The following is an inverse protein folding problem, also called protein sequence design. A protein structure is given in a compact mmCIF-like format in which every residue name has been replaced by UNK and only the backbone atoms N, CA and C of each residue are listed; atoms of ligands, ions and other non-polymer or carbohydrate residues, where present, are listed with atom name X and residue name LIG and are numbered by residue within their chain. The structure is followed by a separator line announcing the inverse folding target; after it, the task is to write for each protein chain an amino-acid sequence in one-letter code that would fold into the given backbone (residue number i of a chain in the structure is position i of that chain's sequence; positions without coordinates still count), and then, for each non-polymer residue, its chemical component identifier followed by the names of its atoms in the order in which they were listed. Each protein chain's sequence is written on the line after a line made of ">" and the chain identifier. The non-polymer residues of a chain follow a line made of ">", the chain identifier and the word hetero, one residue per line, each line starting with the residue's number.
data_IF_703488344094
#
_entry.id   IF_703488344094
#
_cell.length_a   1.000
_cell.length_b   1.000
_cell.length_c   1.000
_cell.angle_alpha   90.00
_cell.angle_beta   90.00
_cell.angle_gamma   90.00
#
_symmetry.space_group_name_H-M   'P 1'
#
loop_
_entity.id
_entity.type
_entity.pdbx_description
1 polymer ?
#
# COMPACT_ATOMS: atom_id res chain seq x y z
N UNK A 1 -62.85 -48.64 -14.36
CA UNK A 1 -62.23 -47.26 -14.18
C UNK A 1 -61.97 -46.65 -13.62
N UNK A 2 -60.50 -46.73 -12.64
CA UNK A 2 -60.25 -45.59 -11.86
C UNK A 2 -58.60 -45.20 -11.84
N UNK A 3 -58.20 -43.92 -12.24
CA UNK A 3 -56.97 -43.81 -13.05
C UNK A 3 -56.15 -43.39 -11.62
N UNK A 4 -55.11 -44.22 -11.94
CA UNK A 4 -54.14 -43.77 -10.91
C UNK A 4 -53.76 -42.59 -10.97
N UNK A 5 -53.39 -41.09 -10.20
CA UNK A 5 -52.51 -40.40 -10.55
C UNK A 5 -51.51 -40.10 -9.54
N UNK A 6 -50.33 -40.51 -10.27
CA UNK A 6 -48.85 -40.58 -9.61
C UNK A 6 -48.60 -39.03 -9.47
N UNK A 7 -48.64 -38.51 -8.21
CA UNK A 7 -47.89 -37.61 -7.84
C UNK A 7 -45.97 -37.22 -8.31
N UNK A 8 -45.62 -36.46 -8.66
CA UNK A 8 -44.24 -36.28 -9.04
C UNK A 8 -43.66 -36.15 -7.34
N UNK A 9 -42.58 -36.66 -6.13
CA UNK A 9 -42.42 -36.53 -5.60
C UNK A 9 -41.53 -35.37 -5.54
N UNK A 10 -41.68 -34.55 -5.20
CA UNK A 10 -40.38 -32.99 -4.77
C UNK A 10 -39.15 -33.75 -3.98
N UNK A 11 -38.04 -34.28 -4.32
CA UNK A 11 -37.59 -34.50 -3.90
C UNK A 11 -36.61 -33.03 -3.23
N UNK A 12 -36.66 -32.64 -2.07
CA UNK A 12 -36.54 -31.74 -1.31
C UNK A 12 -34.90 -32.52 -0.82
N UNK A 13 -34.03 -31.86 -1.85
CA UNK A 13 -32.47 -31.84 -1.58
C UNK A 13 -31.91 -31.11 -0.08
N UNK A 14 -32.19 -31.11 0.96
CA UNK A 14 -31.72 -30.12 1.88
C UNK A 14 -30.13 -30.40 1.53
N UNK A 15 -29.82 -29.24 1.16
CA UNK A 15 -28.01 -28.81 1.22
C UNK A 15 -28.02 -28.80 2.37
N UNK A 16 -27.58 -29.56 3.12
CA UNK A 16 -26.72 -29.22 4.32
C UNK A 16 -25.87 -28.27 3.88
N UNK A 17 -25.84 -27.05 4.24
CA UNK A 17 -24.86 -25.97 4.30
C UNK A 17 -24.42 -26.22 5.47
N UNK A 18 -23.43 -26.66 5.48
CA UNK A 18 -21.89 -26.69 6.73
C UNK A 18 -21.75 -25.05 6.13
N UNK A 19 -22.20 -24.20 7.26
CA UNK A 19 -21.82 -23.37 7.64
C UNK A 19 -20.17 -24.11 8.19
N UNK A 20 -19.31 -24.01 6.90
CA UNK A 20 -17.71 -23.92 7.63
C UNK A 20 -17.50 -23.11 8.18
N UNK A 21 -16.59 -22.60 9.56
CA UNK A 21 -16.21 -22.05 10.39
C UNK A 21 -15.41 -20.96 9.68
N UNK A 22 -16.02 -19.47 9.09
CA UNK A 22 -15.06 -18.80 8.84
C UNK A 22 -13.86 -18.66 9.39
N UNK A 23 -12.98 -19.77 9.37
CA UNK A 23 -11.44 -19.63 10.47
C UNK A 23 -10.79 -20.14 9.55
N UNK A 24 -10.49 -19.94 8.33
CA UNK A 24 -9.11 -20.26 7.79
C UNK A 24 -8.46 -18.84 6.86
N UNK A 25 -8.55 -17.95 8.14
CA UNK A 25 -7.78 -16.30 7.90
C UNK A 25 -6.23 -16.90 7.52
N UNK A 26 -6.23 -17.04 6.11
CA UNK A 26 -5.06 -17.46 5.47
C UNK A 26 -3.60 -17.19 6.48
N UNK A 27 -3.01 -18.40 6.63
CA UNK A 27 -1.72 -18.53 7.75
C UNK A 27 -0.71 -16.94 7.51
N UNK A 28 -0.54 -15.88 8.71
CA UNK A 28 0.08 -15.18 9.03
C UNK A 28 1.77 -15.31 9.30
N UNK A 29 1.94 -16.31 9.55
CA UNK A 29 3.10 -16.82 9.98
C UNK A 29 4.31 -16.30 8.95
N UNK A 30 5.82 -16.02 9.55
CA UNK A 30 6.77 -15.45 8.35
C UNK A 30 6.95 -16.38 7.79
N UNK A 31 6.94 -16.47 6.95
CA UNK A 31 8.13 -17.53 5.65
C UNK A 31 9.24 -16.83 5.21
N UNK A 32 10.18 -18.62 4.93
CA UNK A 32 11.75 -17.63 5.57
C UNK A 32 11.88 -17.09 3.83
N UNK A 33 11.81 -16.17 3.47
CA UNK A 33 12.14 -15.08 2.30
C UNK A 33 13.70 -15.45 1.90
N UNK A 34 14.80 -15.62 2.63
CA UNK A 34 16.23 -15.91 2.49
C UNK A 34 16.12 -17.64 2.27
N UNK A 35 15.26 -18.51 1.79
CA UNK A 35 15.42 -19.49 1.32
C UNK A 35 16.12 -19.52 0.23
N UNK A 36 16.72 -20.63 -0.76
CA UNK A 36 17.37 -19.76 -1.93
C UNK A 36 16.71 -20.04 -2.87
N UNK A 37 15.65 -20.70 -2.64
CA UNK A 37 14.64 -20.22 -4.26
C UNK A 37 14.07 -18.61 -4.63
N UNK A 38 14.28 -17.93 -2.88
CA UNK A 38 13.58 -16.31 -2.92
C UNK A 38 14.91 -15.29 -3.28
N UNK A 39 15.87 -16.15 -1.97
CA UNK A 39 17.15 -15.70 -2.03
C UNK A 39 16.78 -14.05 -1.70
N UNK A 40 16.03 -13.46 -0.89
CA UNK A 40 15.72 -11.80 -0.94
C UNK A 40 16.67 -11.01 -0.72
N UNK A 41 17.73 -11.22 0.51
CA UNK A 41 19.34 -10.18 0.38
C UNK A 41 19.82 -10.08 -0.77
N UNK A 42 20.15 -11.64 -1.32
CA UNK A 42 21.18 -11.34 -2.21
C UNK A 42 20.82 -11.59 -4.00
N UNK A 43 19.62 -11.73 -4.31
CA UNK A 43 19.01 -11.75 -4.96
C UNK A 43 19.01 -10.38 -5.92
N UNK A 44 19.89 -10.51 -7.20
CA UNK A 44 19.45 -9.27 -8.09
C UNK A 44 17.79 -8.89 -8.67
N UNK A 45 17.57 -7.32 -8.28
CA UNK A 45 16.17 -7.12 -9.18
C UNK A 45 16.14 -7.83 -10.35
N UNK A 46 14.59 -7.57 -11.01
CA UNK A 46 14.20 -7.83 -12.47
C UNK A 46 15.26 -6.84 -13.03
N UNK A 47 15.75 -7.58 -13.96
CA UNK A 47 16.85 -6.13 -15.28
C UNK A 47 16.15 -5.07 -15.73
N UNK A 48 14.83 -4.98 -15.99
CA UNK A 48 13.80 -4.22 -16.59
C UNK A 48 13.86 -3.25 -15.68
N UNK A 49 13.18 -4.03 -13.72
CA UNK A 49 13.07 -2.60 -12.83
C UNK A 49 13.86 -2.26 -12.25
N UNK A 50 15.30 -2.57 -12.73
CA UNK A 50 16.58 -2.35 -12.12
C UNK A 50 17.13 -0.89 -12.62
N UNK A 51 17.07 -1.37 -14.10
CA UNK A 51 17.34 -0.64 -15.29
C UNK A 51 16.41 0.54 -14.88
N UNK A 52 15.06 0.71 -15.24
CA UNK A 52 14.20 1.76 -15.04
C UNK A 52 14.55 2.73 -13.94
N UNK A 53 14.68 1.91 -12.35
CA UNK A 53 14.86 2.77 -10.90
C UNK A 53 16.52 3.38 -11.62
N UNK A 54 17.63 2.88 -11.75
CA UNK A 54 19.02 3.26 -12.63
C UNK A 54 18.61 4.58 -13.25
N UNK A 55 17.99 4.37 -14.28
CA UNK A 55 17.65 5.65 -15.00
C UNK A 55 17.06 7.13 -14.26
N UNK A 56 16.29 6.69 -13.64
CA UNK A 56 15.17 7.30 -12.69
C UNK A 56 16.22 8.17 -11.98
N UNK A 57 17.41 7.86 -10.87
CA UNK A 57 17.75 8.33 -10.12
C UNK A 57 18.93 9.22 -10.99
N UNK A 58 19.67 8.66 -11.89
CA UNK A 58 21.12 8.97 -12.88
C UNK A 58 20.18 10.56 -13.36
N UNK A 59 18.80 10.55 -13.48
CA UNK A 59 18.01 11.67 -14.57
C UNK A 59 17.97 13.12 -13.18
N UNK A 60 17.69 12.22 -12.09
CA UNK A 60 16.92 13.19 -10.83
C UNK A 60 18.48 13.64 -10.38
N UNK A 61 19.90 13.11 -10.63
CA UNK A 61 20.88 13.41 -9.89
C UNK A 61 21.34 14.94 -10.68
N UNK A 62 20.73 15.47 -12.00
CA UNK A 62 20.81 16.75 -12.17
C UNK A 62 20.76 17.85 -11.72
N UNK A 63 19.38 17.24 -10.76
CA UNK A 63 19.01 18.32 -10.00
C UNK A 63 19.25 19.05 -8.56
N UNK A 64 19.20 20.01 -7.63
CA UNK A 64 19.98 20.46 -6.77
C UNK A 64 18.64 20.30 -5.75
N UNK A 65 17.25 20.75 -6.19
CA UNK A 65 16.32 20.93 -5.31
C UNK A 65 15.62 19.41 -4.98
N UNK A 66 15.71 18.79 -3.55
CA UNK A 66 14.77 17.70 -3.41
C UNK A 66 13.46 17.73 -4.15
N UNK A 67 12.85 18.33 -3.94
CA UNK A 67 11.66 18.26 -4.36
C UNK A 67 11.65 18.68 -6.22
N UNK A 68 12.98 19.31 -6.85
CA UNK A 68 13.10 18.74 -7.99
C UNK A 68 13.52 17.44 -8.62
N UNK A 69 14.46 16.62 -7.95
CA UNK A 69 15.06 15.56 -8.10
C UNK A 69 13.70 14.25 -7.81
N UNK A 70 12.69 14.91 -6.66
CA UNK A 70 11.43 13.92 -6.70
C UNK A 70 10.66 13.91 -8.16
N UNK A 71 10.54 15.04 -8.56
CA UNK A 71 9.74 15.51 -9.36
C UNK A 71 10.29 14.83 -10.98
N UNK A 72 11.54 14.76 -10.83
CA UNK A 72 12.14 13.69 -11.95
C UNK A 72 12.18 12.53 -11.92
N UNK A 73 12.41 12.03 -10.13
CA UNK A 73 12.14 10.37 -10.34
C UNK A 73 10.76 10.22 -10.88
N UNK A 74 9.99 11.05 -10.01
CA UNK A 74 8.45 10.42 -10.60
C UNK A 74 7.98 10.14 -11.78
N UNK A 75 8.46 11.20 -12.55
CA UNK A 75 8.48 11.36 -14.65
C UNK A 75 9.12 10.08 -14.77
N UNK A 76 10.51 10.03 -14.40
CA UNK A 76 10.94 8.82 -15.26
C UNK A 76 10.49 7.33 -14.52
N UNK A 77 9.48 7.67 -13.77
CA UNK A 77 9.14 6.18 -13.22
C UNK A 77 7.92 5.97 -13.64
N UNK A 78 7.15 6.73 -14.76
CA UNK A 78 6.07 6.98 -14.91
C UNK A 78 5.03 6.96 -13.51
N UNK A 79 5.36 7.96 -12.52
CA UNK A 79 4.63 7.40 -11.28
C UNK A 79 3.49 9.22 -11.37
N UNK A 80 2.33 9.07 -11.70
CA UNK A 80 1.30 9.80 -11.81
C UNK A 80 1.53 11.11 -10.31
N UNK A 81 1.79 12.02 -10.19
CA UNK A 81 1.93 13.21 -8.78
C UNK A 81 0.41 13.19 -8.29
N UNK A 82 -0.69 12.88 -9.25
CA UNK A 82 -2.00 12.92 -8.50
C UNK A 82 -2.22 11.58 -7.47
N UNK A 83 -1.09 10.66 -7.67
CA UNK A 83 -1.00 9.94 -6.43
C UNK A 83 -0.66 9.93 -5.53
N UNK A 84 -0.34 11.35 -5.16
CA UNK A 84 -0.04 11.72 -3.62
C UNK A 84 -0.69 11.34 -2.88
N UNK A 85 -0.21 10.74 -1.68
CA UNK A 85 -1.14 10.73 -0.59
C UNK A 85 0.18 11.37 0.79
N UNK A 86 -0.51 11.81 1.57
CA UNK A 86 0.17 12.64 3.09
C UNK A 86 -0.19 11.89 4.17
N UNK A 87 1.00 11.08 4.99
CA UNK A 87 0.65 10.63 6.01
C UNK A 87 1.75 11.65 7.28
N UNK A 88 0.93 11.87 8.50
CA UNK A 88 1.40 12.62 9.26
C UNK A 88 1.34 11.91 10.61
N UNK A 89 1.41 10.21 10.81
CA UNK A 89 1.60 9.68 12.11
C UNK A 89 3.00 9.66 12.05
N UNK A 90 3.64 9.42 12.82
CA UNK A 90 5.20 8.99 12.97
C UNK A 90 5.24 7.37 12.87
N UNK A 91 5.09 6.68 11.91
CA UNK A 91 4.85 5.48 12.16
C UNK A 91 6.38 4.95 11.06
N UNK A 92 6.84 5.61 10.67
CA UNK A 92 8.35 5.54 9.97
C UNK A 92 9.34 5.81 10.27
N UNK A 93 10.48 5.26 9.98
CA UNK A 93 12.25 5.64 10.26
C UNK A 93 11.87 6.87 10.43
N UNK A 94 11.60 7.78 9.91
CA UNK A 94 11.75 9.38 9.54
C UNK A 94 10.97 10.17 10.80
N UNK A 95 10.40 9.51 11.65
CA UNK A 95 9.19 9.80 12.95
C UNK A 95 9.76 11.14 13.59
N UNK A 96 11.18 11.37 13.54
CA UNK A 96 11.56 12.86 14.37
C UNK A 96 11.23 14.24 13.04
N UNK A 97 11.36 13.96 11.80
CA UNK A 97 10.91 14.38 11.17
C UNK A 97 9.21 15.02 11.13
N UNK A 98 8.46 13.43 10.54
CA UNK A 98 7.00 13.33 10.37
C UNK A 98 6.08 13.91 11.36
N UNK A 99 5.10 14.78 10.90
CA UNK A 99 4.43 15.98 11.87
C UNK A 99 3.22 16.01 11.41
N UNK A 100 2.19 16.30 11.49
CA UNK A 100 0.92 17.22 11.01
C UNK A 100 1.42 18.42 10.46
N UNK A 101 2.38 18.99 10.82
CA UNK A 101 3.01 20.42 9.92
C UNK A 101 4.14 20.23 9.37
N UNK A 102 4.75 18.73 9.04
CA UNK A 102 5.61 18.27 8.16
C UNK A 102 5.26 16.83 8.16
N UNK A 103 4.08 16.62 6.98
CA UNK A 103 4.02 15.04 7.00
C UNK A 103 4.78 14.52 5.84
N UNK A 104 5.00 12.97 5.54
CA UNK A 104 5.79 12.32 4.71
C UNK A 104 4.62 12.20 3.63
N UNK A 105 4.95 11.97 2.36
CA UNK A 105 4.30 12.26 0.92
C UNK A 105 4.89 10.72 0.35
N UNK A 106 3.68 10.04 -0.32
CA UNK A 106 3.90 8.70 -1.09
C UNK A 106 3.67 9.09 -2.21
N UNK A 107 3.64 8.51 -3.29
CA UNK A 107 3.55 8.56 -4.69
C UNK A 107 3.84 7.25 -5.13
N UNK A 108 2.88 6.87 -6.17
CA UNK A 108 2.64 5.14 -6.19
C UNK A 108 2.25 5.26 -7.99
N UNK A 109 2.84 3.89 -8.87
CA UNK A 109 1.75 3.54 -9.75
C UNK A 109 1.83 1.63 -9.33
N UNK A 110 1.82 0.89 -10.19
CA UNK A 110 1.44 -0.35 -9.83
C UNK A 110 3.00 -1.03 -9.19
N UNK A 111 3.28 -1.05 -9.81
CA UNK A 111 4.88 -1.45 -9.67
C UNK A 111 6.25 -0.70 -8.17
N UNK A 112 5.95 0.63 -8.32
CA UNK A 112 6.91 1.39 -7.20
C UNK A 112 6.02 2.55 -6.65
N UNK A 113 6.30 2.64 -5.51
CA UNK A 113 5.99 3.87 -4.44
C UNK A 113 7.49 4.36 -4.09
N UNK A 114 7.41 6.02 -4.23
CA UNK A 114 8.63 6.65 -3.70
C UNK A 114 7.80 7.66 -2.76
N UNK A 115 8.55 7.39 -1.93
CA UNK A 115 8.18 8.65 -0.31
C UNK A 115 9.22 9.44 -0.08
N UNK A 116 8.86 10.74 0.29
CA UNK A 116 10.08 11.47 0.70
C UNK A 116 9.15 12.36 1.82
N UNK A 117 9.77 13.06 2.69
CA UNK A 117 9.43 13.90 3.84
C UNK A 117 10.76 15.08 3.73
N UNK A 118 9.80 16.41 3.84
CA UNK A 118 10.67 17.47 3.70
C UNK A 118 12.21 17.57 4.66
N UNK A 119 12.78 17.93 4.51
CA UNK A 119 14.40 17.70 5.66
C UNK A 119 14.82 16.42 5.46
N UNK A 120 14.36 15.38 4.63
CA UNK A 120 14.94 14.03 5.00
C UNK A 120 15.68 13.87 4.16
N UNK A 121 16.93 13.16 4.45
CA UNK A 121 18.43 12.50 3.85
C UNK A 121 18.12 11.73 2.51
N UNK A 122 16.93 11.00 2.31
CA UNK A 122 16.79 10.04 1.08
C UNK A 122 15.13 10.05 1.06
N UNK A 123 15.19 9.58 -0.14
CA UNK A 123 13.92 9.40 -0.95
C UNK A 123 14.25 7.37 -0.35
N UNK A 124 12.48 7.02 -0.01
CA UNK A 124 12.64 5.83 0.44
C UNK A 124 11.51 5.01 -0.96
N UNK A 125 12.00 4.13 -1.37
CA UNK A 125 11.27 3.15 -2.47
C UNK A 125 11.10 2.22 -1.77
N UNK A 126 10.14 1.78 -2.35
CA UNK A 126 8.88 0.35 -2.42
C UNK A 126 8.89 -0.02 -3.77
N UNK A 127 9.85 -1.47 -3.97
CA UNK A 127 9.67 -1.61 -5.52
C UNK A 127 8.91 -3.16 -5.26
N UNK A 128 7.70 -3.53 -5.97
CA UNK A 128 7.15 -4.95 -6.59
C UNK A 128 7.98 -5.86 -7.34
N UNK A 129 8.62 -6.42 -7.08
CA UNK A 129 9.56 -7.48 -7.80
C UNK A 129 8.90 -8.47 -7.97
N UNK A 130 9.12 -8.96 -9.12
CA UNK A 130 7.92 -10.27 -9.58
C UNK A 130 8.44 -11.57 -8.64
N UNK A 131 9.46 -11.78 -8.09
CA UNK A 131 10.15 -12.82 -7.50
C UNK A 131 10.36 -12.35 -6.41
N UNK A 132 11.03 -11.21 -5.58
CA UNK A 132 11.16 -11.38 -4.25
C UNK A 132 10.08 -10.66 -3.53
N UNK A 133 8.47 -10.20 -4.51
CA UNK A 133 7.93 -9.60 -3.98
C UNK A 133 8.44 -7.91 -3.01
N UNK A 134 7.78 -7.60 -2.50
CA UNK A 134 7.88 -5.85 -1.82
C UNK A 134 9.67 -5.82 -1.54
N UNK A 135 10.31 -4.64 -2.32
CA UNK A 135 11.60 -4.69 -2.32
C UNK A 135 12.00 -3.27 -1.60
N UNK A 136 12.39 -2.84 -0.37
CA UNK A 136 12.60 -1.84 0.69
C UNK A 136 13.73 -0.94 -0.34
N UNK A 137 13.76 0.40 -0.34
CA UNK A 137 15.11 1.08 -0.90
C UNK A 137 15.53 2.70 -0.38
N UNK A 138 16.49 2.81 -0.81
CA UNK A 138 16.83 4.20 -0.30
C UNK A 138 17.67 5.36 -1.12
N UNK A 139 16.79 6.33 -2.04
CA UNK A 139 18.19 6.82 -2.79
C UNK A 139 18.38 8.42 -1.89
N UNK A 140 19.69 8.27 -1.55
CA UNK A 140 20.26 9.16 -0.81
C UNK A 140 20.14 10.39 -1.30
N UNK A 141 19.78 11.83 -0.59
CA UNK A 141 19.86 13.25 -1.07
C UNK A 141 21.11 13.83 -0.25
N UNK A 142 21.88 13.20 -0.84
CA UNK A 142 23.15 13.78 -0.63
C UNK A 142 23.42 14.93 -1.12
N UNK A 143 24.95 15.87 -0.75
CA UNK A 143 25.24 17.06 -1.43
C UNK A 143 26.26 16.59 -2.18
N UNK A 144 26.62 15.82 -1.73
CA UNK A 144 28.11 15.22 -2.50
C UNK A 144 27.04 14.16 -3.44
N UNK A 145 27.58 13.79 -4.52
CA UNK A 145 26.59 12.23 -5.53
C UNK A 145 27.30 10.97 -4.72
N UNK A 146 27.10 9.97 -4.04
CA UNK A 146 27.01 9.13 -4.04
C UNK A 146 26.48 8.20 -4.59
N UNK A 147 26.05 8.28 -6.01
CA UNK A 147 24.67 7.69 -7.04
C UNK A 147 24.69 6.34 -7.34
N UNK A 148 23.12 6.56 -7.46
CA UNK A 148 22.29 5.21 -6.97
C UNK A 148 21.59 4.92 -6.04
N UNK A 149 21.18 3.67 -5.71
CA UNK A 149 20.27 3.14 -4.59
C UNK A 149 20.51 2.19 -3.73
N UNK A 150 20.21 2.08 -2.87
CA UNK A 150 20.66 0.72 -1.77
C UNK A 150 18.93 -0.18 -1.04
N UNK A 151 19.08 -1.06 -1.44
CA UNK A 151 18.69 -2.06 -0.75
C UNK A 151 18.46 -2.07 0.43
N UNK A 152 17.49 -2.06 1.58
CA UNK A 152 17.16 -1.43 3.30
C UNK A 152 16.65 -3.23 3.76
N UNK A 153 17.91 -3.86 4.43
CA UNK A 153 17.41 -4.77 5.05
C UNK A 153 16.69 -4.17 6.50
N UNK A 154 17.32 -3.35 6.70
CA UNK A 154 16.37 -2.54 8.28
C UNK A 154 14.90 -2.61 8.02
N UNK A 155 14.66 -2.41 6.99
CA UNK A 155 12.91 -2.02 6.96
C UNK A 155 11.98 -3.32 7.11
N UNK A 156 12.84 -4.52 6.98
CA UNK A 156 11.95 -5.92 7.00
C UNK A 156 12.01 -6.21 8.43
N UNK A 157 12.26 -5.19 9.29
CA UNK A 157 12.27 -5.31 10.92
C UNK A 157 10.54 -5.16 11.22
N UNK A 158 9.91 -4.29 10.36
CA UNK A 158 8.53 -3.87 10.35
C UNK A 158 7.78 -4.16 9.53
N UNK A 159 8.38 -4.45 8.08
CA UNK A 159 7.69 -4.73 7.10
C UNK A 159 7.66 -6.68 6.46
N UNK A 160 8.18 -7.20 7.67
CA UNK A 160 7.77 -8.75 7.66
C UNK A 160 6.80 -8.45 8.17
N UNK A 161 5.48 -8.82 8.67
CA UNK A 161 4.68 -8.72 9.66
C UNK A 161 3.43 -9.44 9.20
N UNK A 162 2.71 -9.53 10.49
CA UNK A 162 0.97 -10.52 10.13
C UNK A 162 0.49 -10.20 9.46
N UNK A 163 0.68 -8.27 9.30
CA UNK A 163 0.21 -7.38 8.40
C UNK A 163 0.13 -7.45 6.98
N UNK A 164 1.73 -8.18 6.84
CA UNK A 164 2.07 -8.52 5.28
C UNK A 164 1.67 -10.02 4.80
N UNK A 165 0.68 -10.55 6.00
CA UNK A 165 0.53 -11.71 5.70
C UNK A 165 2.53 -12.94 5.97
N UNK A 166 3.23 -12.54 6.42
CA UNK A 166 4.65 -12.73 6.62
C UNK A 166 5.63 -13.20 5.99
N UNK A 167 5.23 -11.89 4.76
CA UNK A 167 6.13 -12.29 3.63
C UNK A 167 7.02 -10.41 3.88
N UNK A 168 7.88 -10.13 2.68
CA UNK A 168 8.42 -8.50 2.69
C UNK A 168 6.91 -7.88 2.36
N UNK A 169 6.09 -6.85 2.59
CA UNK A 169 5.48 -6.44 1.67
C UNK A 169 4.95 -4.89 2.87
N UNK A 170 3.98 -4.08 1.68
CA UNK A 170 3.57 -2.48 1.83
C UNK A 170 2.72 -2.77 3.16
N UNK A 171 2.78 -1.50 4.59
CA UNK A 171 2.09 -1.61 5.33
C UNK A 171 1.36 -0.08 5.50
N UNK A 172 0.30 0.13 5.18
CA UNK A 172 -0.53 0.83 5.71
C UNK A 172 -1.10 0.76 6.77
N UNK A 173 -1.18 1.70 7.81
CA UNK A 173 -1.51 1.15 9.22
C UNK A 173 -2.49 2.67 9.24
N UNK A 174 -3.77 2.25 9.79
CA UNK A 174 -4.61 3.53 10.34
C UNK A 174 -4.57 3.33 11.82
N UNK A 175 -4.14 4.62 12.18
CA UNK A 175 -3.80 5.02 13.41
C UNK A 175 -4.37 6.09 14.51
N UNK A 176 -5.07 5.62 15.41
CA UNK A 176 -5.30 7.35 16.07
C UNK A 176 -4.15 7.71 16.69
N UNK A 177 -3.52 8.67 16.37
CA UNK A 177 -2.51 10.00 17.19
C UNK A 177 -3.01 11.29 18.06
N UNK A 178 -1.78 11.20 18.84
CA UNK A 178 -1.88 12.87 19.49
C UNK A 178 -1.76 13.99 18.84
N UNK A 179 -1.66 15.31 19.16
CA UNK A 179 -1.30 16.47 18.06
C UNK A 179 -0.09 16.60 17.46
N UNK A 180 0.85 15.26 18.44
CA UNK A 180 2.00 15.79 17.81
C UNK A 180 2.01 14.64 16.69
N UNK A 181 1.07 14.17 15.98
CA UNK A 181 1.63 12.92 15.29
C UNK A 181 1.92 11.59 15.57
N UNK A 182 2.15 11.11 17.32
CA UNK A 182 2.79 10.01 17.96
C UNK A 182 1.38 9.27 17.81
N UNK A 183 1.55 7.98 17.34
CA UNK A 183 0.17 6.68 17.29
C UNK A 183 0.06 6.54 19.03
N UNK A 184 -0.85 6.41 18.97
CA UNK A 184 -1.72 6.42 20.41
C UNK A 184 -2.28 4.62 20.59
N UNK A 185 -3.06 4.45 19.85
CA UNK A 185 -3.33 2.92 19.26
C UNK A 185 -3.64 2.72 17.72
N UNK A 186 -4.04 1.20 17.20
CA UNK A 186 -4.34 0.89 15.86
C UNK A 186 -5.94 1.47 16.03
N UNK A 187 -6.50 1.53 15.06
CA UNK A 187 -7.70 1.73 14.32
C UNK A 187 -8.45 0.49 14.29
N UNK A 188 -7.57 -0.12 13.70
CA UNK A 188 -7.99 -1.73 13.35
C UNK A 188 -7.38 -2.86 13.90
N UNK A 189 -8.38 -3.93 14.07
CA UNK A 189 -7.83 -4.81 14.99
C UNK A 189 -7.30 -6.05 14.20
N UNK A 190 -7.68 -6.16 12.15
CA UNK A 190 -7.82 -6.54 11.22
C UNK A 190 -7.33 -5.83 9.79
N UNK A 191 -6.19 -6.10 9.36
CA UNK A 191 -6.02 -5.16 8.38
C UNK A 191 -6.78 -5.62 7.31
N UNK A 192 -7.93 -6.70 7.06
CA UNK A 192 -8.62 -7.65 6.17
C UNK A 192 -9.94 -6.45 6.67
N UNK A 193 -10.50 -6.04 7.82
CA UNK A 193 -11.89 -5.56 8.41
C UNK A 193 -11.57 -3.88 8.60
N UNK A 194 -11.79 -2.97 7.73
CA UNK A 194 -11.72 -1.88 7.48
C UNK A 194 -13.34 -1.32 7.30
N UNK A 195 -13.71 -0.82 8.53
CA UNK A 195 -14.86 0.40 8.80
C UNK A 195 -14.11 1.71 8.14
N UNK A 196 -15.28 2.29 7.41
CA UNK A 196 -14.78 3.31 7.30
C UNK A 196 -14.47 4.50 7.97
N UNK A 197 -15.02 4.81 9.51
CA UNK A 197 -14.89 5.37 10.57
C UNK A 197 -13.36 4.88 11.17
N UNK A 198 -12.82 4.38 11.15
CA UNK A 198 -11.47 3.65 11.28
C UNK A 198 -10.60 4.19 10.17
N UNK A 199 -10.82 4.08 9.00
CA UNK A 199 -10.02 3.97 7.83
C UNK A 199 -8.60 5.50 8.21
N UNK A 200 -7.60 5.57 7.15
CA UNK A 200 -6.84 6.75 6.95
C UNK A 200 -7.00 7.52 8.33
N UNK A 201 -6.74 7.11 9.33
CA UNK A 201 -6.42 7.68 11.07
C UNK A 201 -4.52 7.61 10.52
N UNK A 202 -4.21 9.36 11.11
CA UNK A 202 -2.78 9.80 11.06
C UNK A 202 -2.58 9.61 9.47
N UNK A 203 -3.35 9.80 8.61
CA UNK A 203 -3.29 10.41 7.33
C UNK A 203 -4.02 11.21 7.16
N UNK A 204 -4.13 12.46 5.88
CA UNK A 204 -4.62 13.58 5.27
C UNK A 204 -5.37 13.18 4.50
N UNK A 205 -6.89 13.61 4.23
CA UNK A 205 -7.93 13.12 2.94
C UNK A 205 -8.19 14.87 2.89
N UNK A 206 -8.80 15.04 1.06
CA UNK A 206 -8.66 16.14 0.67
C UNK A 206 -9.89 15.47 0.69
N UNK A 207 -11.03 16.76 1.01
CA UNK A 207 -12.56 17.01 0.96
C UNK A 207 -13.26 17.75 -0.20
N UNK A 208 -12.21 18.73 -0.84
CA UNK A 208 -12.72 19.04 -1.82
C UNK A 208 -14.27 18.15 -2.86
N UNK A 209 -14.16 17.02 -2.86
CA UNK A 209 -14.65 16.43 -3.72
C UNK A 209 -15.93 15.07 -3.23
N UNK A 210 -15.38 14.41 -2.24
CA UNK A 210 -16.00 13.44 -1.44
C UNK A 210 -15.65 13.61 0.05
N UNK A 211 -16.49 13.98 1.16
CA UNK A 211 -16.54 13.79 2.18
C UNK A 211 -16.04 12.27 2.68
N UNK A 212 -15.60 11.18 2.71
CA UNK A 212 -15.20 10.00 3.37
C UNK A 212 -15.62 10.19 5.05
N UNK A 213 -16.47 9.32 5.76
CA UNK A 213 -16.86 9.50 7.26
C UNK A 213 -15.23 8.66 7.81
N UNK A 214 -14.18 9.04 7.74
CA UNK A 214 -13.18 8.18 8.10
C UNK A 214 -12.53 9.19 9.21
N UNK A 215 -11.29 8.04 9.61
CA UNK A 215 -10.42 8.77 10.93
C UNK A 215 -9.23 9.42 10.13
N UNK A 216 -9.53 9.80 8.96
CA UNK A 216 -8.38 10.92 8.40
C UNK A 216 -8.80 12.36 9.04
N UNK A 217 -7.58 13.08 9.00
CA UNK A 217 -7.75 14.31 9.21
C UNK A 217 -8.02 14.92 7.76
N UNK A 218 -8.88 15.67 7.68
CA UNK A 218 -9.63 16.95 6.58
C UNK A 218 -9.16 17.70 6.30
N UNK A 219 -8.96 17.56 4.48
CA UNK A 219 -8.47 19.11 4.24
C UNK A 219 -9.08 19.50 3.56
N UNK A 220 -9.27 20.81 4.45
CA UNK A 220 -10.25 21.91 3.31
C UNK A 220 -9.27 23.07 2.62
N UNK A 221 -9.39 23.54 1.35
CA UNK A 221 -8.59 24.31 0.43
C UNK A 221 -8.34 25.43 1.63
N UNK A 222 -7.11 26.19 1.94
CA UNK A 222 -6.86 27.19 2.18
C UNK A 222 -6.19 26.56 3.85
N UNK A 223 -6.29 25.58 4.51
CA UNK A 223 -6.71 25.33 6.10
C UNK A 223 -5.89 24.16 6.44
N UNK A 224 -4.72 23.88 5.45
CA UNK A 224 -3.78 22.96 5.58
C UNK A 224 -1.83 23.51 6.89
N UNK A 225 -1.91 22.83 7.85
CA UNK A 225 -1.38 23.03 8.89
C UNK A 225 0.54 22.89 8.63
N UNK A 226 0.45 22.56 7.46
CA UNK A 226 1.89 22.56 6.50
C UNK A 226 2.21 23.35 5.20
N UNK A 227 3.25 23.54 5.06
CA UNK A 227 4.16 24.12 3.79
C UNK A 227 3.76 23.21 2.74
N UNK A 228 2.20 23.77 1.65
CA UNK A 228 1.77 22.86 0.99
C UNK A 228 2.90 23.11 -0.87
N UNK A 229 3.44 24.44 -0.27
CA UNK A 229 4.39 24.60 -1.10
C UNK A 229 5.76 23.28 -1.32
N UNK A 230 5.99 22.58 -0.03
CA UNK A 230 7.27 21.38 -0.33
C UNK A 230 6.74 20.38 -0.90
N UNK A 231 5.02 20.18 -1.73
CA UNK A 231 4.69 19.08 -2.09
C UNK A 231 4.29 18.97 -3.29
N UNK A 232 4.30 18.60 -4.07
CA UNK A 232 3.55 18.27 -5.77
C UNK A 232 2.31 18.73 -5.61
N UNK A 233 1.60 18.36 -4.84
CA UNK A 233 -0.10 18.89 -4.27
C UNK A 233 -0.30 19.16 -3.02
N UNK A 234 -1.41 19.95 -2.97
CA UNK A 234 -2.22 19.98 -1.47
C UNK A 234 -2.10 19.41 -0.31
N UNK A 235 -2.18 18.14 -0.88
CA UNK A 235 -3.34 17.83 -0.28
C UNK A 235 -3.20 15.50 -0.55
N UNK A 236 -4.44 15.38 -0.53
CA UNK A 236 -3.92 13.62 -0.83
C UNK A 236 -4.96 12.94 -1.07
N UNK A 237 -5.26 12.66 -2.57
CA UNK A 237 -6.64 12.13 -3.06
C UNK A 237 -7.30 11.03 -2.43
N UNK A 238 -8.61 11.21 -2.02
CA UNK A 238 -9.01 9.90 -1.42
C UNK A 238 -9.19 8.24 -2.22
N UNK A 239 -9.30 9.13 -3.56
CA UNK A 239 -9.38 7.50 -4.52
C UNK A 239 -7.85 7.14 -4.65
N UNK A 240 -6.57 7.72 -4.64
CA UNK A 240 -5.76 7.37 -4.95
C UNK A 240 -5.38 7.01 -3.36
N UNK A 241 -5.31 7.27 -1.92
CA UNK A 241 -5.65 6.42 -0.64
C UNK A 241 -6.62 5.59 -0.55
N UNK A 242 -7.52 4.87 -1.48
CA UNK A 242 -8.24 3.81 -1.82
C UNK A 242 -7.19 2.52 -2.56
N UNK A 243 -6.70 3.11 -3.57
CA UNK A 243 -6.13 2.07 -4.40
C UNK A 243 -4.81 2.20 -3.79
N UNK A 244 -4.34 2.88 -3.23
CA UNK A 244 -2.74 2.49 -2.34
C UNK A 244 -3.42 1.11 -1.71
N UNK A 245 -4.31 1.77 -0.37
CA UNK A 245 -4.93 0.27 0.51
C UNK A 245 -5.35 -0.62 -0.63
N UNK A 246 -5.67 -1.00 -1.41
CA UNK A 246 -6.13 -2.33 -1.62
C UNK A 246 -4.93 -2.65 -2.53
N UNK A 247 -4.41 -1.55 -3.84
CA UNK A 247 -3.05 -2.26 -4.21
C UNK A 247 -1.80 -3.11 -3.31
N UNK A 248 -1.83 -2.21 -1.94
CA UNK A 248 -1.37 -2.56 -1.17
C UNK A 248 -1.72 -4.32 -0.63
N UNK A 249 -2.31 -4.34 -0.24
CA UNK A 249 -3.11 -6.04 0.23
C UNK A 249 -3.24 -6.93 -1.02
N UNK A 250 -2.88 -6.50 -1.92
CA UNK A 250 -2.57 -7.37 -3.28
C UNK A 250 -1.70 -7.77 -3.65
N UNK A 251 -0.81 -6.78 -3.61
CA UNK A 251 0.78 -7.22 -3.32
C UNK A 251 1.56 -7.79 -2.53
N UNK A 252 1.07 -7.74 -1.20
CA UNK A 252 1.26 -8.71 -0.01
C UNK A 252 0.56 -10.23 -0.51
N UNK A 253 -0.20 -10.29 -0.91
CA UNK A 253 -0.90 -11.56 -1.08
C UNK A 253 -0.43 -12.25 -2.35
N UNK A 254 -0.19 -11.61 -3.14
CA UNK A 254 0.47 -11.91 -4.47
C UNK A 254 1.92 -12.62 -4.24
N UNK A 255 2.35 -11.34 -3.38
CA UNK A 255 4.00 -12.18 -2.71
C UNK A 255 4.10 -13.40 -2.12
N UNK A 256 3.10 -13.55 -0.58
CA UNK A 256 2.97 -14.44 -0.47
C UNK A 256 2.48 -16.00 -0.74
N UNK A 257 1.34 -15.99 -1.53
CA UNK A 257 1.36 -16.66 -3.15
C UNK A 257 2.11 -17.71 -3.27
N UNK A 258 3.01 -16.45 -3.97
CA UNK A 258 4.51 -16.88 -4.79
C UNK A 258 5.33 -17.33 -4.01
N UNK A 259 5.53 -17.15 -2.70
CA UNK A 259 6.48 -17.81 -1.80
C UNK A 259 5.71 -19.01 -1.31
N UNK A 260 4.77 -19.03 -1.27
CA UNK A 260 3.70 -20.21 -0.92
C UNK A 260 4.22 -21.90 -1.98
N UNK A 261 4.45 -21.51 -3.05
CA UNK A 261 4.65 -22.21 -4.59
C UNK A 261 5.54 -22.24 -4.47
N UNK A 262 6.74 -21.35 -4.80
CA UNK A 262 7.90 -21.72 -4.48
C UNK A 262 8.71 -22.63 -3.29
N UNK A 263 8.18 -22.26 -2.13
CA UNK A 263 8.82 -23.14 -1.02
C UNK A 263 7.86 -24.54 -1.14
N UNK A 264 6.88 -25.15 -1.96
CA UNK A 264 6.37 -26.34 -1.96
C UNK A 264 5.37 -26.43 -0.43
N UNK A 265 4.80 -24.85 0.37
CA UNK A 265 3.95 -25.11 1.15
C UNK A 265 2.96 -24.91 0.72
N UNK A 266 1.50 -25.50 1.41
CA UNK A 266 0.06 -25.27 1.19
C UNK A 266 -0.28 -23.73 0.94
N UNK A 267 -0.69 -23.83 -0.36
CA UNK A 267 -1.19 -22.46 -0.49
C UNK A 267 -2.01 -21.43 -0.37
N UNK A 268 -1.79 -21.73 1.38
CA UNK A 268 -3.10 -20.78 2.06
C UNK A 268 -3.59 -19.33 1.87
N UNK A 269 -3.08 -19.08 0.99
CA UNK A 269 -3.25 -17.62 0.46
C UNK A 269 -4.00 -17.53 -0.88
N UNK A 270 -4.18 -18.51 -1.49
CA UNK A 270 -4.99 -18.57 -2.69
C UNK A 270 -6.48 -18.07 -2.71
N UNK A 271 -7.13 -18.13 -1.71
CA UNK A 271 -8.61 -17.88 -1.65
C UNK A 271 -8.36 -16.32 -1.08
N UNK A 272 -7.61 -16.10 -0.36
CA UNK A 272 -7.57 -14.63 -0.29
C UNK A 272 -7.40 -13.53 -1.04
N UNK A 273 -6.25 -13.95 -2.01
CA UNK A 273 -5.48 -13.41 -3.02
C UNK A 273 -7.18 -13.40 -3.82
N UNK A 274 -7.63 -14.33 -4.26
CA UNK A 274 -8.98 -14.42 -5.50
C UNK A 274 -9.99 -13.19 -4.74
N UNK A 275 -10.24 -13.56 -3.33
CA UNK A 275 -11.50 -12.27 -2.76
C UNK A 275 -10.70 -10.69 -2.64
N UNK A 276 -9.66 -10.76 -2.79
CA UNK A 276 -8.71 -9.22 -2.59
C UNK A 276 -9.48 -9.13 -4.11
N UNK A 277 -9.07 -9.59 -5.26
CA UNK A 277 -9.13 -9.86 -6.84
C UNK A 277 -10.34 -9.66 -7.22
N UNK A 278 -11.13 -10.05 -6.54
CA UNK A 278 -12.40 -9.59 -6.57
C UNK A 278 -13.49 -9.01 -5.64
N UNK A 279 -12.47 -7.88 -4.96
CA UNK A 279 -12.90 -7.15 -4.20
C UNK A 279 -14.46 -7.57 -3.41
N UNK A 280 -14.01 -8.61 -3.31
CA UNK A 280 -15.33 -9.52 -2.02
C UNK A 280 -15.43 -9.17 -0.72
N UNK A 281 -14.66 -8.58 -0.07
CA UNK A 281 -14.08 -7.94 1.10
C UNK A 281 -14.09 -6.71 1.31
N UNK A 282 -14.26 -5.97 0.07
CA UNK A 282 -14.20 -4.69 0.48
C UNK A 282 -15.59 -3.79 0.90
N UNK A 283 -15.04 -2.93 1.93
CA UNK A 283 -16.50 -2.38 2.74
C UNK A 283 -17.17 -1.58 1.72
N UNK A 284 -18.18 -1.89 1.45
CA UNK A 284 -19.06 -0.52 0.45
C UNK A 284 -18.87 0.82 0.96
N UNK A 285 -19.06 1.48 -0.54
CA UNK A 285 -18.08 3.15 -0.21
C UNK A 285 -19.71 3.54 0.23
N UNK A 286 -19.27 4.98 1.32
CA UNK A 286 -20.67 4.86 2.07
C UNK A 286 -20.78 6.30 1.49
N UNK A 287 -20.51 6.87 0.18
CA UNK A 287 -20.48 8.15 -0.10
C UNK A 287 -20.64 7.52 -1.52
N UNK A 288 -20.87 8.57 -2.48
CA UNK A 288 -20.97 8.58 -4.13
C UNK A 288 -19.04 9.00 -4.20
N UNK A 289 -18.06 8.18 -4.71
CA UNK A 289 -17.00 8.57 -5.48
C UNK A 289 -17.10 9.40 -7.01
N UNK A 290 -16.96 10.43 -7.00
CA UNK A 290 -16.57 11.47 -8.02
C UNK A 290 -15.36 11.29 -8.44
N UNK A 291 -15.19 11.21 -9.86
CA UNK A 291 -13.90 11.74 -10.68
C UNK A 291 -13.03 12.36 -9.98
N UNK A 292 -11.35 11.91 -9.76
CA UNK A 292 -10.60 13.09 -9.35
C UNK A 292 -9.90 13.35 -10.30
N UNK A 293 -8.34 14.13 -10.08
CA UNK A 293 -7.42 13.69 -11.50
C UNK A 293 -6.14 12.88 -10.99
N UNK A 294 -6.46 12.22 -10.10
CA UNK A 294 -5.46 11.00 -9.82
C UNK A 294 -6.10 9.92 -10.95
N UNK A 295 -8.34 9.33 -10.86
CA UNK A 295 -8.38 9.08 -11.72
C UNK A 295 -7.86 9.22 -13.30
N UNK A 296 -7.83 10.65 -13.80
CA UNK A 296 -7.27 11.01 -15.07
C UNK A 296 -5.92 10.05 -15.57
N UNK A 297 -5.04 10.77 -14.42
CA UNK A 297 -3.75 10.60 -14.56
C UNK A 297 -3.17 8.93 -14.57
N UNK A 298 -3.55 8.03 -13.83
CA UNK A 298 -3.49 6.75 -13.41
C UNK A 298 -4.36 5.49 -14.58
N UNK A 299 -5.33 6.46 -15.30
CA UNK A 299 -5.67 5.47 -16.92
C UNK A 299 -5.16 5.89 -17.91
N UNK A 300 -4.15 6.82 -18.05
CA UNK A 300 -3.24 6.95 -18.84
C UNK A 300 -2.00 6.23 -19.03
#
# INVERSE_FOLDING_TARGET
>A
MSVQRVLPGVLLMTASFVLGDDANVGSRATLPFNDARIDYENRELDATLNDRINRAVEAAERFQSPRERLERMLQELDIPVESQVLVFSKTSTNGKLVSPTNPRAIFFNDEIAVAWVPGGASFELSIHDPILGEVFATVPIAEKPTPGWKRQSQCLQCHVAGETYGVPGMLLKSVATDSSGKPIRSLFDNPDDVAWEHAWGGWYVSSERSSFPTAGRELTPGSVSFDAKAYPLPGSDPVALLVLQHQSRVLNLLTRYRYEFLLGKPLDSEQLLVRALLCLDETPFPVEVKRTPFADAYET
#
